data_IF_359170645639
#
_entry.id   IF_359170645639
#
_cell.length_a   1.000
_cell.length_b   1.000
_cell.length_c   1.000
_cell.angle_alpha   90.00
_cell.angle_beta   90.00
_cell.angle_gamma   90.00
#
_symmetry.space_group_name_H-M   'P 1'
#
loop_
_entity.id
_entity.type
_entity.pdbx_description
1 polymer ?
#
# COMPACT_ATOMS: atom_id res chain seq x y z
N UNK A 1 -43.22 -18.98 -27.00
CA UNK A 1 -42.23 -18.04 -26.83
C UNK A 1 -41.56 -17.55 -25.33
N UNK A 2 -41.79 -18.39 -24.57
CA UNK A 2 -41.43 -17.25 -23.07
C UNK A 2 -40.58 -18.04 -22.10
N UNK A 3 -39.90 -19.33 -22.75
CA UNK A 3 -38.59 -20.33 -22.21
C UNK A 3 -37.16 -19.91 -22.20
N UNK A 4 -36.81 -18.66 -23.30
CA UNK A 4 -36.12 -17.91 -23.72
C UNK A 4 -35.34 -17.21 -22.49
N UNK A 5 -36.19 -16.17 -22.71
CA UNK A 5 -35.53 -14.99 -21.76
C UNK A 5 -35.63 -15.41 -20.57
N UNK A 6 -35.57 -16.64 -19.67
CA UNK A 6 -35.38 -16.75 -18.33
C UNK A 6 -34.38 -17.22 -18.35
N UNK A 7 -33.07 -17.68 -19.06
CA UNK A 7 -31.96 -18.46 -19.48
C UNK A 7 -30.67 -16.92 -19.40
N UNK A 8 -31.44 -16.08 -19.98
CA UNK A 8 -30.21 -14.90 -19.87
C UNK A 8 -30.10 -13.97 -18.91
N UNK A 9 -30.91 -14.07 -17.79
CA UNK A 9 -31.16 -13.53 -16.31
C UNK A 9 -30.12 -14.01 -15.85
N UNK A 10 -29.74 -15.43 -15.82
CA UNK A 10 -28.90 -16.32 -15.00
C UNK A 10 -27.43 -15.90 -15.34
N UNK A 11 -27.22 -15.93 -16.76
CA UNK A 11 -25.53 -15.29 -16.77
C UNK A 11 -25.12 -14.08 -16.61
N UNK A 12 -25.74 -13.05 -16.24
CA UNK A 12 -25.55 -12.27 -15.69
C UNK A 12 -24.92 -11.48 -14.40
N UNK A 13 -25.18 -13.00 -13.27
CA UNK A 13 -25.19 -12.80 -11.88
C UNK A 13 -24.06 -13.18 -11.99
N UNK A 14 -22.81 -14.06 -12.82
CA UNK A 14 -21.72 -14.57 -12.53
C UNK A 14 -20.29 -14.09 -12.68
N UNK A 15 -20.46 -12.64 -13.11
CA UNK A 15 -19.04 -12.30 -13.51
C UNK A 15 -18.58 -11.53 -11.85
N UNK A 16 -19.16 -11.72 -11.05
CA UNK A 16 -18.66 -10.47 -10.14
C UNK A 16 -17.52 -11.96 -9.76
N UNK A 17 -16.48 -12.66 -9.84
CA UNK A 17 -15.26 -13.16 -9.64
C UNK A 17 -14.36 -12.04 -8.61
N UNK A 18 -14.69 -12.77 -7.15
CA UNK A 18 -13.97 -11.95 -6.52
C UNK A 18 -12.24 -11.76 -6.30
N UNK A 19 -12.06 -9.97 -6.28
CA UNK A 19 -10.88 -9.87 -6.81
C UNK A 19 -10.11 -9.84 -5.59
N UNK A 20 -10.35 -9.73 -4.00
CA UNK A 20 -9.52 -9.80 -2.46
C UNK A 20 -8.53 -10.93 -2.45
N UNK A 21 -8.74 -12.10 -3.00
CA UNK A 21 -7.77 -13.30 -3.10
C UNK A 21 -6.25 -12.76 -3.59
N UNK A 22 -6.44 -12.00 -4.71
CA UNK A 22 -5.49 -11.35 -5.27
C UNK A 22 -3.89 -10.09 -5.07
N UNK A 23 -4.70 -9.80 -4.32
CA UNK A 23 -3.79 -8.89 -3.35
C UNK A 23 -2.65 -9.16 -2.33
N UNK A 24 -3.51 -10.34 -1.35
CA UNK A 24 -2.31 -11.22 -0.53
C UNK A 24 -0.86 -11.83 -1.74
N UNK A 25 -1.61 -12.49 -2.54
CA UNK A 25 -1.19 -12.74 -3.83
C UNK A 25 0.17 -12.44 -4.48
N UNK A 26 0.02 -10.84 -4.72
CA UNK A 26 1.10 -9.90 -5.10
C UNK A 26 1.97 -9.48 -3.68
N UNK A 27 1.44 -9.01 -2.78
CA UNK A 27 1.92 -8.66 -1.88
C UNK A 27 3.70 -10.13 -1.66
N UNK A 28 2.83 -11.51 -1.27
CA UNK A 28 3.97 -12.43 -1.03
C UNK A 28 4.51 -12.36 -2.14
N UNK A 29 4.53 -12.33 -3.49
CA UNK A 29 5.12 -12.13 -4.05
C UNK A 29 6.14 -10.81 -4.62
N UNK A 30 5.94 -9.88 -4.38
CA UNK A 30 6.39 -8.69 -4.98
C UNK A 30 7.23 -7.74 -3.64
N UNK A 31 6.19 -7.92 -1.98
CA UNK A 31 6.41 -7.15 -1.13
C UNK A 31 7.34 -7.21 -0.30
N UNK A 32 6.85 -8.52 0.22
CA UNK A 32 6.72 -8.54 1.53
C UNK A 32 8.32 -8.95 1.79
N UNK A 33 9.07 -8.53 1.23
CA UNK A 33 10.31 -8.63 1.38
C UNK A 33 10.91 -7.12 1.78
N UNK A 34 10.16 -6.40 2.13
CA UNK A 34 10.70 -5.24 2.41
C UNK A 34 9.43 -4.37 2.89
N UNK A 35 8.01 -5.10 2.94
CA UNK A 35 7.19 -4.52 3.87
C UNK A 35 6.23 -5.49 4.81
N UNK A 36 5.96 -4.97 6.05
CA UNK A 36 5.22 -5.80 6.53
C UNK A 36 3.55 -4.87 6.46
N UNK A 37 2.71 -6.15 6.77
CA UNK A 37 1.37 -5.42 7.17
C UNK A 37 0.85 -4.37 8.11
N UNK A 38 1.66 -4.35 9.59
CA UNK A 38 1.36 -3.87 10.55
C UNK A 38 2.72 -2.94 11.37
N UNK A 39 4.09 -3.56 10.73
CA UNK A 39 5.07 -3.09 11.78
C UNK A 39 6.59 -2.45 10.81
N UNK A 40 6.95 -1.51 11.50
CA UNK A 40 8.01 -1.25 10.44
C UNK A 40 8.62 -2.62 10.12
N UNK A 41 9.66 -2.18 8.68
CA UNK A 41 10.08 -3.42 7.71
C UNK A 41 11.29 -2.43 7.12
N UNK A 42 11.75 -2.88 6.29
CA UNK A 42 12.82 -1.87 5.36
C UNK A 42 11.93 -1.20 4.85
N UNK A 43 10.75 -1.32 4.11
CA UNK A 43 9.97 -0.15 3.61
C UNK A 43 8.87 0.21 4.80
N UNK A 44 8.16 1.55 4.90
CA UNK A 44 6.77 1.93 5.68
C UNK A 44 6.37 0.36 5.66
N UNK A 45 5.15 0.50 7.28
CA UNK A 45 4.17 -0.48 6.95
C UNK A 45 2.80 -0.72 6.14
N UNK A 46 2.25 -1.29 5.89
CA UNK A 46 1.09 -0.65 4.82
C UNK A 46 0.08 -0.34 5.42
N UNK A 47 -0.16 -0.40 6.90
CA UNK A 47 -0.97 0.21 8.07
C UNK A 47 -0.76 1.75 8.01
N UNK A 48 0.52 2.52 7.92
CA UNK A 48 1.24 3.55 7.65
C UNK A 48 0.88 4.17 6.40
N UNK A 49 1.07 3.52 5.71
CA UNK A 49 0.67 3.70 3.99
C UNK A 49 -0.65 4.15 3.84
N UNK A 50 -1.51 3.16 3.83
CA UNK A 50 -2.84 3.48 4.05
C UNK A 50 -3.31 4.20 4.62
N UNK A 51 -3.02 4.99 6.04
CA UNK A 51 -2.91 6.00 6.77
C UNK A 51 -3.17 7.44 6.22
N UNK A 52 -1.64 7.45 5.23
CA UNK A 52 -1.05 8.82 4.94
C UNK A 52 -1.56 8.76 3.36
N UNK A 53 -1.54 7.74 2.54
CA UNK A 53 -1.23 7.72 0.96
C UNK A 53 -2.82 7.68 0.42
N UNK A 54 -2.96 8.21 -0.47
CA UNK A 54 -4.29 7.90 -1.17
C UNK A 54 -4.04 6.74 -2.35
N UNK A 55 -4.82 5.92 -2.78
CA UNK A 55 -5.01 4.82 -4.31
C UNK A 55 -3.86 4.89 -5.00
N UNK A 56 -3.95 6.84 -5.53
CA UNK A 56 -3.26 7.14 -7.18
C UNK A 56 -2.01 7.56 -6.28
N UNK A 57 -1.34 7.65 -4.69
CA UNK A 57 -0.12 7.92 -4.47
C UNK A 57 0.52 6.00 -4.37
N UNK A 58 -0.32 5.56 -3.99
CA UNK A 58 0.41 4.28 -3.67
C UNK A 58 0.60 3.65 -5.24
N UNK A 59 -0.40 3.61 -6.05
CA UNK A 59 -0.17 2.73 -7.42
C UNK A 59 0.99 3.67 -8.65
N UNK A 60 1.45 5.09 -7.97
CA UNK A 60 2.10 5.46 -8.52
C UNK A 60 3.44 5.20 -8.40
N UNK A 61 3.32 5.21 -6.66
CA UNK A 61 4.77 5.23 -6.15
C UNK A 61 5.08 3.78 -6.34
N UNK A 62 4.12 2.76 -6.76
CA UNK A 62 4.26 1.31 -7.57
C UNK A 62 5.62 1.58 -8.70
N UNK A 63 4.56 2.09 -9.93
CA UNK A 63 5.17 2.31 -11.09
C UNK A 63 6.41 3.16 -11.21
N UNK A 64 6.23 3.72 -10.36
CA UNK A 64 7.34 4.90 -10.63
C UNK A 64 8.21 5.36 -9.46
N UNK A 65 9.28 4.28 -8.53
CA UNK A 65 9.45 4.32 -7.26
C UNK A 65 10.50 5.66 -7.43
N UNK A 66 11.33 6.00 -8.48
CA UNK A 66 11.83 6.43 -8.61
C UNK A 66 12.06 7.87 -8.09
N UNK A 67 10.87 8.57 -9.27
CA UNK A 67 10.45 9.57 -9.85
C UNK A 67 9.78 10.15 -8.42
N UNK A 68 8.87 9.35 -7.79
CA UNK A 68 7.61 9.39 -7.06
C UNK A 68 7.84 9.30 -5.43
N UNK A 69 8.84 8.68 -5.16
CA UNK A 69 9.88 8.60 -3.80
C UNK A 69 10.12 10.31 -3.60
N UNK A 70 10.54 10.82 -4.53
CA UNK A 70 11.17 12.43 -4.53
C UNK A 70 9.80 13.40 -4.05
N UNK A 71 9.19 13.34 -5.12
CA UNK A 71 7.90 13.91 -5.01
C UNK A 71 7.06 13.52 -3.19
N UNK A 72 7.25 12.69 -3.19
CA UNK A 72 6.35 12.22 -1.76
C UNK A 72 7.74 12.83 -0.28
N UNK A 73 8.97 13.61 -1.01
CA UNK A 73 9.32 13.79 0.49
C UNK A 73 11.25 12.56 0.48
N UNK A 74 11.16 11.54 0.03
CA UNK A 74 12.10 10.70 0.47
C UNK A 74 13.61 11.34 0.07
N UNK A 75 14.46 11.24 0.99
CA UNK A 75 15.95 11.83 0.49
C UNK A 75 16.62 10.35 -0.21
N UNK A 76 15.90 9.07 0.28
CA UNK A 76 16.56 7.86 -0.15
C UNK A 76 15.49 6.96 -1.13
N UNK A 77 15.46 6.17 -2.26
CA UNK A 77 14.86 5.09 -2.48
C UNK A 77 15.49 4.07 -2.50
N UNK A 78 15.07 2.73 -1.83
CA UNK A 78 15.34 1.61 -1.87
C UNK A 78 14.10 0.95 -2.67
N UNK A 79 13.35 1.21 -2.92
CA UNK A 79 12.06 0.54 -3.71
C UNK A 79 12.71 0.13 -5.15
N UNK A 80 12.62 -1.15 -5.73
CA UNK A 80 12.79 -1.51 -6.88
C UNK A 80 11.56 -0.95 -7.69
N UNK A 81 11.99 -1.18 -8.87
CA UNK A 81 10.65 -1.03 -10.12
C UNK A 81 10.31 -2.14 -10.20
N UNK A 82 8.81 -2.49 -10.05
CA UNK A 82 8.05 -3.54 -10.51
C UNK A 82 7.31 -3.43 -11.52
N UNK A 83 7.26 -4.53 -12.01
CA UNK A 83 6.41 -5.14 -13.41
C UNK A 83 4.99 -5.70 -13.07
N UNK A 84 4.27 -4.93 -12.53
CA UNK A 84 3.11 -5.68 -12.37
C UNK A 84 1.71 -5.42 -13.71
N UNK A 85 0.63 -6.51 -13.72
CA UNK A 85 -0.20 -6.38 -14.70
C UNK A 85 -1.03 -4.87 -14.13
N UNK A 86 -1.63 -4.69 -14.74
CA UNK A 86 -2.98 -3.68 -14.67
C UNK A 86 -3.91 -4.12 -13.06
N UNK A 87 -3.96 -5.33 -13.35
CA UNK A 87 -4.64 -6.05 -12.21
C UNK A 87 -4.47 -6.50 -11.22
N UNK A 88 -3.24 -6.73 -11.23
CA UNK A 88 -2.51 -6.83 -9.77
C UNK A 88 -1.65 -5.18 -9.08
N UNK A 89 -1.98 -4.48 -9.72
CA UNK A 89 -1.92 -3.02 -9.18
C UNK A 89 -2.78 -2.54 -8.68
N UNK A 90 -3.83 -3.20 -8.98
CA UNK A 90 -5.11 -2.53 -8.89
C UNK A 90 -5.45 -3.70 -6.91
N UNK A 91 -5.03 -4.74 -7.47
CA UNK A 91 -5.68 -5.82 -6.09
C UNK A 91 -4.40 -5.81 -5.41
N UNK A 92 -3.26 -5.13 -5.28
CA UNK A 92 -2.49 -4.85 -4.24
C UNK A 92 -2.85 -3.50 -3.64
N UNK A 93 -2.81 -2.65 -4.04
CA UNK A 93 -3.07 -1.24 -4.01
C UNK A 93 -4.52 -1.58 -3.00
N UNK A 94 -5.56 -2.45 -2.94
CA UNK A 94 -6.69 -2.89 -2.17
C UNK A 94 -6.47 -3.27 -1.33
N UNK A 95 -5.50 -4.04 -1.01
CA UNK A 95 -4.61 -4.92 -0.13
C UNK A 95 -4.75 -3.98 0.99
N UNK A 96 -3.14 -3.37 0.54
CA UNK A 96 -2.53 -1.97 1.07
C UNK A 96 -3.55 -1.11 1.78
N UNK A 97 -4.63 -0.66 1.17
CA UNK A 97 -5.63 0.25 1.69
C UNK A 97 -6.78 -0.63 2.71
N UNK A 98 -6.76 -1.68 2.78
CA UNK A 98 -7.61 -3.12 3.67
C UNK A 98 -6.76 -2.47 5.05
N UNK A 99 -5.40 -2.47 5.26
CA UNK A 99 -5.04 -2.14 6.85
C UNK A 99 -5.30 -0.54 7.12
N UNK A 100 -6.20 -0.01 6.11
CA UNK A 100 -6.35 1.51 6.94
C UNK A 100 -6.89 1.18 8.78
N UNK A 101 -6.45 1.66 9.31
CA UNK A 101 -7.37 1.32 10.86
C UNK A 101 -8.65 2.92 11.03
N UNK A 102 -9.89 1.80 10.83
CA UNK A 102 -10.62 2.99 11.53
C UNK A 102 -10.55 2.71 12.98
N UNK A 103 -9.42 3.62 13.64
CA UNK A 103 -9.90 3.78 14.67
C UNK A 103 -10.16 5.46 14.29
N UNK A 104 -11.33 6.02 14.97
CA UNK A 104 -12.04 7.32 14.91
C UNK A 104 -11.06 8.10 15.88
N UNK A 105 -10.96 9.81 15.89
CA UNK A 105 -10.38 10.55 16.22
C UNK A 105 -10.20 10.18 17.62
N UNK A 106 -8.52 10.78 18.32
CA UNK A 106 -7.85 10.67 19.21
C UNK A 106 -7.22 9.78 19.46
N UNK A 107 -6.32 9.52 18.51
CA UNK A 107 -4.51 9.16 19.70
C UNK A 107 -4.23 10.37 20.01
N UNK A 108 -4.94 10.87 21.53
CA UNK A 108 -4.43 11.80 22.56
C UNK A 108 -3.22 11.59 23.25
N UNK A 109 -2.22 10.42 23.25
CA UNK A 109 -1.32 10.16 23.46
C UNK A 109 -0.04 10.35 23.12
N UNK A 110 0.30 11.21 22.42
CA UNK A 110 1.85 11.76 22.10
C UNK A 110 1.95 13.53 21.76
N UNK A 111 0.50 14.05 21.97
CA UNK A 111 0.50 15.57 22.59
C UNK A 111 1.27 16.16 23.01
N UNK A 112 2.27 15.71 24.23
CA UNK A 112 2.66 16.33 25.47
C UNK A 112 4.50 16.27 24.96
N UNK A 113 4.86 15.72 24.16
CA UNK A 113 6.34 15.29 23.51
C UNK A 113 7.02 16.02 22.55
N UNK A 114 5.72 16.27 21.63
CA UNK A 114 6.19 16.93 20.32
C UNK A 114 6.04 18.52 19.74
N UNK A 115 6.65 19.63 20.18
CA UNK A 115 5.78 20.52 20.31
C UNK A 115 7.32 21.09 19.21
N UNK A 116 8.36 20.68 18.88
CA UNK A 116 8.95 20.97 18.58
C UNK A 116 9.79 20.01 17.19
N UNK A 117 8.88 19.06 16.53
CA UNK A 117 9.36 18.81 15.35
C UNK A 117 8.77 18.87 14.54
N UNK A 118 9.22 19.96 13.37
CA UNK A 118 9.34 20.28 11.75
C UNK A 118 8.88 19.23 11.35
N UNK A 119 8.45 19.21 10.51
CA UNK A 119 7.89 17.78 9.40
C UNK A 119 9.35 17.40 8.64
N UNK A 120 10.09 16.65 9.57
CA UNK A 120 10.93 15.74 9.04
C UNK A 120 10.76 14.27 8.13
N UNK A 121 11.34 14.59 6.86
CA UNK A 121 11.41 13.36 6.03
C UNK A 121 11.86 12.12 6.60
N UNK A 122 11.17 11.12 7.00
CA UNK A 122 11.05 9.89 7.14
C UNK A 122 12.70 9.38 7.57
N UNK A 123 12.96 8.94 8.87
CA UNK A 123 14.40 8.32 9.30
C UNK A 123 14.86 7.32 8.58
N UNK A 124 16.20 7.56 7.84
CA UNK A 124 17.00 6.16 7.67
C UNK A 124 17.51 5.56 8.05
N UNK A 125 17.11 4.46 8.04
CA UNK A 125 17.67 3.05 8.95
C UNK A 125 18.61 2.95 8.29
N UNK A 126 19.73 3.34 8.13
CA UNK A 126 21.24 2.82 7.39
C UNK A 126 22.37 3.54 8.16
N UNK A 127 22.68 3.36 9.83
CA UNK A 127 23.59 3.86 10.97
C UNK A 127 24.84 3.19 10.06
N UNK A 128 25.58 3.70 9.29
CA UNK A 128 26.86 2.92 8.97
C UNK A 128 27.84 2.33 10.28
N UNK A 129 27.68 1.07 10.80
CA UNK A 129 28.73 0.02 11.39
C UNK A 129 30.28 1.00 11.10
N UNK A 130 30.65 2.30 11.46
CA UNK A 130 31.79 2.67 11.74
C UNK A 130 32.98 1.60 12.35
N UNK A 131 34.06 1.51 11.34
CA UNK A 131 34.64 0.16 11.20
C UNK A 131 36.22 0.67 12.17
N UNK A 132 35.96 0.84 13.83
CA UNK A 132 37.34 1.07 14.32
C UNK A 132 38.43 -0.49 14.33
#
# INVERSE_FOLDING_TARGET
>A
MKKIFTSFLFFLLFTLGSHADNGKKVFETYCWGCHHQTAMAFGPSFATIASKRTAQEIEAMITDPEGVSKVLGYKRNAMPTLKLKPEELKAITAYILSFKNVSNEEDNTSKEQNKTILEEPYPNIAITKEIH
#
